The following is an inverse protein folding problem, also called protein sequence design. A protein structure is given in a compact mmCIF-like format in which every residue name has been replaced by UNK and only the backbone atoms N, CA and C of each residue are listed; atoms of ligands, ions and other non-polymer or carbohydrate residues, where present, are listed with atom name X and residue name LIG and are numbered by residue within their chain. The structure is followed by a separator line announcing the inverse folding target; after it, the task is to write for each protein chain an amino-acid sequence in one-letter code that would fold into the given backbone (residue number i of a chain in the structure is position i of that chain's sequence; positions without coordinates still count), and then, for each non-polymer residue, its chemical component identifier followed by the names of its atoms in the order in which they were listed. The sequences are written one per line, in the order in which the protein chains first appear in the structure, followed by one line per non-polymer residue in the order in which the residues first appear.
data_IF_969298853968
#
_entry.id   IF_969298853968
#
_cell.length_a   1.000
_cell.length_b   1.000
_cell.length_c   1.000
_cell.angle_alpha   90.00
_cell.angle_beta   90.00
_cell.angle_gamma   90.00
#
_symmetry.space_group_name_H-M   'P 1'
#
loop_
_entity.id
_entity.type
_entity.pdbx_description
1 polymer ?
#
# COMPACT_ATOMS: atom_id res chain seq x y z
N UNK A 1 15.22 3.67 -5.42
CA UNK A 1 15.46 4.80 -4.48
C UNK A 1 16.99 5.01 -5.26
N UNK A 2 17.32 4.57 -6.83
CA UNK A 2 18.64 4.47 -7.02
C UNK A 2 19.30 5.46 -7.48
N UNK A 3 18.15 6.86 -7.18
CA UNK A 3 18.56 7.90 -8.01
C UNK A 3 18.09 9.69 -7.54
N UNK A 4 18.58 10.19 -7.13
CA UNK A 4 18.17 11.79 -6.49
C UNK A 4 18.11 12.82 -7.84
N UNK A 5 17.64 13.67 -7.06
CA UNK A 5 17.00 15.32 -7.62
C UNK A 5 18.77 15.61 -8.04
N UNK A 6 18.84 16.22 -9.05
CA UNK A 6 17.73 16.38 -10.31
C UNK A 6 17.51 15.15 -11.11
N UNK A 7 18.05 14.35 -11.11
CA UNK A 7 18.20 12.81 -12.26
C UNK A 7 16.78 12.60 -12.18
N UNK A 8 16.26 12.29 -11.02
CA UNK A 8 14.95 11.94 -11.03
C UNK A 8 13.99 12.93 -12.39
N UNK A 9 13.97 13.56 -12.14
CA UNK A 9 13.15 14.81 -12.95
C UNK A 9 13.59 14.67 -14.61
N UNK A 10 14.97 14.53 -14.56
CA UNK A 10 15.35 14.34 -15.61
C UNK A 10 14.77 12.97 -16.75
N UNK A 11 15.20 12.03 -15.83
CA UNK A 11 14.31 10.44 -16.50
C UNK A 11 12.64 11.00 -16.56
N UNK A 12 11.96 11.16 -16.01
CA UNK A 12 10.23 11.45 -15.74
C UNK A 12 10.30 12.18 -17.00
N UNK A 13 10.75 13.15 -17.77
CA UNK A 13 10.90 14.28 -18.40
C UNK A 13 10.92 13.60 -19.77
N UNK A 14 12.56 12.38 -19.69
CA UNK A 14 13.00 12.07 -20.60
C UNK A 14 11.35 11.19 -21.30
N UNK A 15 11.74 10.39 -20.30
CA UNK A 15 9.86 9.14 -20.30
C UNK A 15 8.99 9.27 -20.84
N UNK A 16 8.34 10.79 -20.25
CA UNK A 16 7.13 11.35 -20.99
C UNK A 16 7.01 12.01 -22.57
N UNK A 17 8.66 12.99 -22.97
CA UNK A 17 8.59 13.01 -24.71
C UNK A 17 8.40 11.59 -25.00
N UNK A 18 9.34 10.64 -24.61
CA UNK A 18 9.44 9.37 -25.73
C UNK A 18 7.88 8.61 -25.64
N UNK A 19 7.48 8.27 -24.43
CA UNK A 19 5.23 8.38 -24.57
C UNK A 19 5.09 8.85 -25.41
N UNK A 20 5.13 10.35 -25.69
CA UNK A 20 4.16 11.17 -26.40
C UNK A 20 4.79 10.97 -27.68
N UNK A 21 6.27 10.44 -28.14
CA UNK A 21 6.67 10.16 -29.63
C UNK A 21 6.00 8.81 -29.85
N UNK A 22 5.70 7.78 -29.26
CA UNK A 22 5.69 6.80 -29.48
C UNK A 22 3.81 6.73 -29.65
N UNK A 23 2.88 7.65 -29.71
CA UNK A 23 2.03 7.69 -29.98
C UNK A 23 1.65 7.65 -31.54
N UNK A 24 0.52 7.36 -32.30
CA UNK A 24 0.39 7.15 -33.37
C UNK A 24 -0.17 9.03 -33.57
N UNK A 25 0.82 9.29 -35.11
CA UNK A 25 0.73 10.93 -35.84
C UNK A 25 -0.32 11.16 -35.26
N UNK A 26 -1.75 10.83 -35.68
CA UNK A 26 -3.27 11.39 -35.10
C UNK A 26 -3.07 12.04 -33.32
N UNK A 27 -2.20 11.29 -32.78
CA UNK A 27 -2.42 11.81 -31.37
C UNK A 27 -1.17 11.78 -30.26
N UNK A 28 -0.35 12.66 -31.25
CA UNK A 28 0.84 13.17 -31.34
C UNK A 28 0.62 14.80 -30.28
N UNK A 29 0.74 14.94 -29.06
CA UNK A 29 1.18 16.64 -28.37
C UNK A 29 1.84 16.87 -29.33
N UNK A 30 1.85 18.54 -29.36
CA UNK A 30 3.11 19.25 -29.47
C UNK A 30 3.78 19.87 -28.45
N UNK A 31 3.14 19.59 -27.09
CA UNK A 31 3.76 19.75 -26.03
C UNK A 31 3.08 19.02 -24.84
N UNK A 32 4.10 18.83 -23.85
CA UNK A 32 3.89 17.89 -22.54
C UNK A 32 3.19 18.61 -21.60
N UNK A 33 2.32 17.88 -21.51
CA UNK A 33 1.23 18.80 -20.34
C UNK A 33 1.63 18.15 -18.90
N UNK A 34 1.46 18.80 -17.78
CA UNK A 34 1.51 18.00 -16.54
C UNK A 34 0.52 16.80 -16.37
N UNK A 35 -0.43 16.55 -16.68
CA UNK A 35 -1.05 15.27 -16.96
C UNK A 35 -0.18 14.16 -17.68
N UNK A 36 0.57 14.28 -18.31
CA UNK A 36 1.47 13.58 -18.75
C UNK A 36 2.45 12.96 -17.83
N UNK A 37 2.95 13.63 -17.72
CA UNK A 37 4.40 14.13 -16.46
C UNK A 37 3.51 12.90 -15.44
N UNK A 38 2.24 13.44 -14.90
CA UNK A 38 1.85 12.50 -13.63
C UNK A 38 1.32 11.37 -13.85
N UNK A 39 1.02 11.09 -15.18
CA UNK A 39 0.84 9.66 -16.02
C UNK A 39 2.26 8.79 -15.70
N UNK A 40 3.25 9.28 -16.02
CA UNK A 40 4.83 8.63 -16.19
C UNK A 40 4.67 8.35 -14.57
N UNK A 41 5.17 9.37 -13.79
CA UNK A 41 5.08 9.22 -12.68
C UNK A 41 4.33 7.96 -12.23
N UNK A 42 2.85 8.35 -11.58
CA UNK A 42 2.12 7.50 -11.53
C UNK A 42 2.44 5.89 -12.06
N UNK A 43 3.24 5.80 -13.72
CA UNK A 43 3.79 4.25 -14.03
C UNK A 43 4.66 3.88 -13.36
N UNK A 44 5.53 4.60 -13.40
CA UNK A 44 6.83 4.45 -12.66
C UNK A 44 6.71 3.87 -11.05
N UNK A 45 5.96 4.97 -10.38
CA UNK A 45 5.83 4.96 -8.82
C UNK A 45 4.93 3.46 -8.77
N UNK A 46 4.28 2.96 -9.37
CA UNK A 46 3.30 2.06 -9.77
C UNK A 46 2.04 2.22 -8.99
N UNK A 47 1.69 3.69 -8.75
CA UNK A 47 0.53 4.32 -8.26
C UNK A 47 -0.75 4.59 -9.54
N UNK A 48 -1.98 3.92 -9.10
CA UNK A 48 -3.04 4.18 -10.37
C UNK A 48 -3.36 5.57 -10.57
N UNK A 49 -2.92 6.11 -11.90
CA UNK A 49 -3.11 7.38 -12.14
C UNK A 49 -3.49 8.75 -11.76
N UNK A 50 -5.23 8.07 -10.98
CA UNK A 50 -5.86 9.14 -10.62
C UNK A 50 -5.64 9.72 -9.27
N UNK A 51 -4.30 9.01 -8.37
CA UNK A 51 -4.28 9.37 -7.16
C UNK A 51 -2.53 10.73 -6.96
N UNK A 52 -2.50 10.91 -8.19
CA UNK A 52 -1.29 12.45 -8.51
C UNK A 52 -2.22 13.64 -8.29
N UNK A 53 -3.65 13.41 -8.35
CA UNK A 53 -4.16 14.69 -8.02
C UNK A 53 -5.21 15.40 -7.26
N UNK A 54 -5.40 16.55 -7.28
CA UNK A 54 -5.97 17.02 -6.38
C UNK A 54 -7.50 16.17 -5.56
N UNK A 55 -7.80 15.56 -5.83
CA UNK A 55 -9.28 14.41 -5.88
C UNK A 55 -8.97 13.61 -4.58
N UNK A 56 -7.72 13.29 -4.18
CA UNK A 56 -7.26 12.64 -2.96
C UNK A 56 -8.17 13.37 -1.33
N UNK A 57 -8.01 14.48 -1.18
CA UNK A 57 -8.21 15.20 -0.11
C UNK A 57 -10.52 15.09 -0.53
N UNK A 58 -10.47 15.15 -0.98
CA UNK A 58 -12.21 14.62 -1.22
C UNK A 58 -12.78 13.37 -0.21
N UNK A 59 -11.99 12.79 -1.28
CA UNK A 59 -11.87 11.41 -0.83
C UNK A 59 -12.00 11.14 0.68
N UNK A 60 -10.90 11.14 1.48
CA UNK A 60 -10.16 11.51 2.48
C UNK A 60 -11.29 11.75 3.04
N UNK A 61 -11.93 13.30 3.06
CA UNK A 61 -13.06 13.23 3.28
C UNK A 61 -14.09 13.18 3.89
N UNK A 62 -14.77 12.27 3.01
CA UNK A 62 -15.71 11.54 2.93
C UNK A 62 -15.74 10.02 3.34
N UNK A 63 -14.56 9.34 3.45
CA UNK A 63 -13.82 8.06 4.04
C UNK A 63 -14.61 7.82 4.95
N UNK A 64 -14.93 8.45 6.02
CA UNK A 64 -15.58 8.30 7.18
C UNK A 64 -16.80 7.67 6.63
N UNK A 65 -17.75 8.34 6.26
CA UNK A 65 -19.55 8.51 5.81
C UNK A 65 -19.05 7.01 4.65
N UNK A 66 -18.55 7.53 3.81
CA UNK A 66 -18.71 6.34 2.63
C UNK A 66 -18.55 4.52 3.28
N UNK A 67 -17.91 5.07 4.06
CA UNK A 67 -17.25 3.12 5.27
C UNK A 67 -18.56 2.88 6.19
N UNK A 68 -19.06 3.97 6.51
CA UNK A 68 -20.26 3.65 7.91
C UNK A 68 -21.38 3.23 6.77
N UNK A 69 -21.38 3.50 5.32
CA UNK A 69 -22.56 3.08 4.72
C UNK A 69 -22.57 1.83 4.43
N UNK A 70 -21.59 1.31 4.03
CA UNK A 70 -20.82 -0.49 4.16
C UNK A 70 -20.88 -0.93 4.72
N UNK A 71 -20.67 -1.01 6.07
CA UNK A 71 -20.09 -1.54 7.08
C UNK A 71 -21.05 -1.36 8.37
N UNK A 72 -21.76 -1.68 8.85
CA UNK A 72 -22.63 -1.16 10.24
C UNK A 72 -21.90 -2.05 11.66
N UNK A 73 -21.98 -1.32 12.43
CA UNK A 73 -21.93 -0.99 13.78
C UNK A 73 -20.51 -1.63 14.14
N UNK A 74 -19.46 -0.87 13.81
CA UNK A 74 -17.71 -0.62 13.61
C UNK A 74 -17.94 0.75 13.97
N UNK A 75 -18.92 1.72 13.78
CA UNK A 75 -18.19 3.37 13.95
C UNK A 75 -17.59 3.53 14.58
N UNK A 76 -17.10 3.40 16.01
CA UNK A 76 -15.82 3.67 17.05
C UNK A 76 -14.84 3.04 15.68
N UNK A 77 -14.40 2.37 15.54
CA UNK A 77 -13.49 1.46 14.49
C UNK A 77 -13.14 2.67 13.51
N UNK A 78 -14.07 2.78 12.88
CA UNK A 78 -13.94 3.59 11.47
C UNK A 78 -13.62 4.59 11.51
N UNK A 79 -14.27 5.32 12.90
CA UNK A 79 -13.61 6.81 13.04
C UNK A 79 -12.19 6.86 13.64
N UNK A 80 -11.93 5.93 13.95
CA UNK A 80 -10.25 5.93 14.94
C UNK A 80 -9.39 5.66 13.61
N UNK A 81 -9.53 4.60 12.65
CA UNK A 81 -9.45 4.32 11.24
C UNK A 81 -9.05 5.43 10.68
N UNK A 82 -10.57 6.16 10.09
CA UNK A 82 -10.21 7.38 9.68
C UNK A 82 -9.90 8.65 9.67
N UNK A 83 -10.20 8.50 11.42
CA UNK A 83 -8.86 9.64 11.79
C UNK A 83 -7.37 9.89 11.75
N UNK A 84 -7.12 8.45 11.95
CA UNK A 84 -5.65 8.02 11.74
C UNK A 84 -4.86 8.45 10.37
N UNK A 85 -5.73 7.49 9.49
CA UNK A 85 -5.18 7.80 7.95
C UNK A 85 -5.07 9.38 7.39
N UNK A 86 -6.35 10.54 7.89
CA UNK A 86 -6.60 12.10 7.74
C UNK A 86 -5.35 12.68 8.28
N UNK A 87 -5.22 12.15 9.29
CA UNK A 87 -3.53 12.76 10.18
C UNK A 87 -2.06 12.43 9.40
N UNK A 88 -2.06 11.38 8.95
CA UNK A 88 -0.73 10.83 8.58
C UNK A 88 -0.75 11.40 6.85
N UNK A 89 -2.23 11.98 6.24
CA UNK A 89 -2.01 12.12 4.79
C UNK A 89 -2.04 13.43 4.77
N UNK A 90 -2.07 13.99 6.09
CA UNK A 90 -2.04 15.58 6.58
C UNK A 90 -0.79 16.74 6.25
N UNK A 91 0.64 15.71 6.42
CA UNK A 91 1.64 15.51 6.52
C UNK A 91 2.69 15.46 7.53
N UNK A 92 1.47 15.20 8.97
CA UNK A 92 2.24 15.04 10.33
C UNK A 92 3.11 13.53 10.36
N UNK A 93 2.55 12.41 9.28
CA UNK A 93 3.51 11.26 9.41
C UNK A 93 4.82 11.62 8.58
N UNK A 94 5.74 10.25 9.12
CA UNK A 94 7.06 10.22 8.48
C UNK A 94 6.86 9.28 7.25
N UNK A 95 7.58 10.32 5.94
CA UNK A 95 7.70 9.61 4.92
C UNK A 95 7.91 7.83 4.71
N UNK A 96 8.49 7.34 5.54
CA UNK A 96 9.48 5.92 5.44
C UNK A 96 7.87 5.56 6.68
N UNK A 97 7.65 5.40 7.12
CA UNK A 97 6.53 4.71 7.91
C UNK A 97 4.91 4.28 7.08
N UNK A 98 4.49 2.98 7.13
CA UNK A 98 3.42 2.48 6.97
C UNK A 98 2.31 4.12 7.00
N UNK A 99 1.14 4.56 6.16
CA UNK A 99 -0.11 5.41 6.70
C UNK A 99 -0.65 5.02 8.27
N UNK A 100 -0.62 3.71 8.32
CA UNK A 100 -1.38 3.23 9.60
C UNK A 100 -1.05 1.77 10.02
N UNK A 101 -0.26 1.16 11.09
CA UNK A 101 -1.01 0.08 11.20
C UNK A 101 -2.11 0.18 12.66
N UNK A 102 -3.35 -1.14 12.55
CA UNK A 102 -3.98 -1.22 13.11
C UNK A 102 -4.55 -2.26 13.80
N UNK A 103 -4.50 -3.09 14.95
CA UNK A 103 -4.96 -4.25 15.41
C UNK A 103 -6.96 -4.16 15.38
N UNK A 104 -7.45 -4.46 14.78
CA UNK A 104 -9.06 -5.52 15.15
C UNK A 104 -8.91 -6.02 15.87
N UNK A 105 -9.76 -5.72 17.19
CA UNK A 105 -10.26 -7.14 18.52
C UNK A 105 -11.35 -6.96 18.32
N UNK A 106 -11.94 -8.40 18.72
CA UNK A 106 -13.21 -8.53 18.83
C UNK A 106 -13.67 -10.05 18.04
N UNK A 107 -14.87 -10.86 18.81
CA UNK A 107 -15.61 -11.92 18.11
C UNK A 107 -15.08 -12.18 16.55
N UNK A 108 -15.21 -13.36 16.25
CA UNK A 108 -16.07 -13.92 15.20
C UNK A 108 -17.07 -12.96 14.38
N UNK A 109 -17.13 -12.66 12.69
CA UNK A 109 -18.03 -12.30 12.03
C UNK A 109 -18.57 -10.63 12.03
N UNK A 110 -18.04 -10.13 13.18
CA UNK A 110 -18.67 -8.35 13.07
C UNK A 110 -17.92 -7.74 12.61
N UNK A 111 -17.33 -8.10 11.63
CA UNK A 111 -16.85 -7.12 9.86
C UNK A 111 -15.52 -6.72 9.98
N UNK A 112 -14.60 -7.34 10.97
CA UNK A 112 -13.17 -6.86 11.00
C UNK A 112 -12.82 -6.81 9.58
N UNK A 113 -12.48 -7.84 9.25
CA UNK A 113 -12.08 -8.02 7.74
C UNK A 113 -12.61 -7.43 6.84
N UNK A 114 -13.98 -7.24 6.50
CA UNK A 114 -14.68 -6.25 6.01
C UNK A 114 -14.38 -4.59 5.74
N UNK A 115 -14.28 -4.24 6.96
CA UNK A 115 -13.81 -3.04 7.23
C UNK A 115 -12.80 -3.03 6.34
N UNK A 116 -11.34 -3.81 6.45
CA UNK A 116 -10.38 -3.68 5.75
C UNK A 116 -10.96 -3.48 4.36
N UNK A 117 -11.43 -4.55 3.39
CA UNK A 117 -11.60 -4.72 2.35
C UNK A 117 -12.34 -3.30 1.51
N UNK A 118 -13.42 -3.04 2.27
CA UNK A 118 -14.07 -1.85 2.21
C UNK A 118 -13.02 -0.47 2.06
N UNK A 119 -12.29 -0.27 2.82
CA UNK A 119 -11.34 0.76 2.80
C UNK A 119 -10.00 0.43 1.53
N UNK A 120 -9.54 -0.40 1.68
CA UNK A 120 -9.03 -0.81 0.36
C UNK A 120 -9.66 -0.54 -1.15
N UNK A 121 -11.13 -0.78 -1.20
CA UNK A 121 -11.92 -0.67 -2.34
C UNK A 121 -11.77 1.14 -2.52
N UNK A 122 -12.45 1.50 -1.25
CA UNK A 122 -12.88 3.33 -1.42
C UNK A 122 -12.01 3.76 -1.48
N UNK A 123 -10.73 3.35 -1.13
CA UNK A 123 -8.95 4.30 -1.37
C UNK A 123 -8.48 3.92 -2.77
N UNK A 124 -9.11 3.07 -3.82
CA UNK A 124 -8.59 2.23 -4.96
C UNK A 124 -6.97 1.67 -4.74
N UNK A 125 -7.13 1.30 -3.36
CA UNK A 125 -5.92 0.40 -3.43
C UNK A 125 -5.88 -1.02 -3.28
N UNK A 126 -4.90 -1.76 -3.17
CA UNK A 126 -4.64 -3.56 -3.65
C UNK A 126 -4.89 -3.63 -2.36
N UNK A 127 -5.45 -4.81 -2.02
CA UNK A 127 -5.60 -5.44 -0.56
C UNK A 127 -4.95 -6.60 -1.05
N UNK A 128 -3.90 -6.67 0.06
CA UNK A 128 -2.79 -7.58 0.15
C UNK A 128 -3.29 -8.41 1.24
N UNK A 129 -3.81 -9.94 1.18
CA UNK A 129 -4.30 -10.68 2.60
C UNK A 129 -3.20 -12.20 2.72
N UNK A 130 -2.98 -12.43 3.68
CA UNK A 130 -2.63 -13.43 4.38
C UNK A 130 -2.81 -13.72 5.65
N UNK A 131 -3.42 -15.18 5.27
CA UNK A 131 -4.30 -15.84 6.38
C UNK A 131 -3.21 -16.09 7.00
N UNK A 132 -2.77 -15.61 8.55
CA UNK A 132 -2.12 -16.16 9.85
C UNK A 132 -2.20 -17.93 10.26
N UNK A 133 -3.18 -18.57 9.91
CA UNK A 133 -2.81 -19.75 10.06
C UNK A 133 -2.58 -20.73 9.34
N UNK A 134 -2.05 -20.39 8.05
CA UNK A 134 -0.99 -21.04 7.50
C UNK A 134 0.28 -20.91 7.45
N UNK A 135 1.15 -19.98 8.89
CA UNK A 135 1.96 -19.52 9.50
C UNK A 135 2.05 -20.09 10.65
N UNK A 136 1.76 -20.98 10.77
CA UNK A 136 1.77 -20.98 12.31
C UNK A 136 3.16 -21.50 12.75
N UNK A 137 3.67 -22.56 11.95
CA UNK A 137 4.91 -23.03 11.83
C UNK A 137 6.37 -22.30 11.17
N UNK A 138 6.95 -22.47 11.56
CA UNK A 138 8.69 -21.97 11.49
C UNK A 138 9.10 -22.13 9.96
N UNK A 139 8.49 -22.94 9.63
CA UNK A 139 9.55 -23.24 8.35
C UNK A 139 8.36 -22.77 7.12
N UNK A 140 7.32 -22.23 7.69
CA UNK A 140 6.47 -21.31 6.75
C UNK A 140 6.53 -19.77 6.99
N UNK A 141 6.71 -19.15 8.10
CA UNK A 141 7.13 -18.45 8.22
C UNK A 141 8.36 -17.36 7.30
N UNK A 142 9.46 -18.53 7.08
CA UNK A 142 10.33 -18.48 6.17
C UNK A 142 10.21 -18.86 4.94
N UNK A 143 9.00 -18.83 4.35
CA UNK A 143 8.70 -18.33 2.85
C UNK A 143 8.02 -17.04 2.94
N UNK A 144 7.40 -16.82 3.91
CA UNK A 144 6.33 -15.33 4.11
C UNK A 144 7.35 -14.16 3.95
N UNK A 145 8.17 -14.53 4.70
CA UNK A 145 9.58 -13.20 4.86
C UNK A 145 10.90 -13.50 4.18
N UNK A 146 11.36 -14.95 3.67
CA UNK A 146 12.13 -15.28 3.02
C UNK A 146 13.46 -15.95 3.63
N UNK A 147 14.28 -16.31 3.52
CA UNK A 147 15.47 -18.13 4.46
C UNK A 147 16.25 -16.81 4.79
N UNK A 148 16.89 -16.46 5.90
CA UNK A 148 18.02 -16.12 5.70
C UNK A 148 19.42 -15.96 5.39
N UNK A 149 20.11 -15.38 4.92
CA UNK A 149 21.29 -15.77 5.00
C UNK A 149 22.36 -17.16 4.98
N UNK A 150 22.39 -17.87 3.89
CA UNK A 150 22.84 -19.25 4.51
C UNK A 150 21.64 -20.34 4.24
N UNK A 151 21.05 -20.43 4.24
CA UNK A 151 19.90 -21.42 3.88
C UNK A 151 19.22 -21.70 2.43
N UNK A 152 18.93 -22.76 2.53
CA UNK A 152 18.49 -23.15 0.83
C UNK A 152 16.89 -22.07 0.71
N UNK A 153 17.38 -21.83 -0.30
CA UNK A 153 16.29 -20.55 -0.75
C UNK A 153 16.30 -19.56 -0.66
N UNK A 154 17.53 -19.00 0.33
CA UNK A 154 17.85 -17.81 0.74
C UNK A 154 17.32 -16.57 -1.10
N UNK A 155 17.99 -16.75 -1.94
CA UNK A 155 18.03 -16.04 -3.52
C UNK A 155 16.60 -16.12 -3.72
N UNK A 156 15.12 -16.58 -2.83
CA UNK A 156 13.84 -16.66 -3.27
C UNK A 156 13.60 -15.42 -2.03
N UNK A 157 12.65 -14.06 -2.14
CA UNK A 157 12.56 -13.23 -1.54
C UNK A 157 11.21 -14.02 -0.75
N UNK A 158 10.72 -13.33 -0.10
CA UNK A 158 9.95 -13.38 0.93
C UNK A 158 8.64 -13.44 -0.05
N UNK A 159 7.52 -13.95 0.20
CA UNK A 159 6.20 -13.73 -0.22
C UNK A 159 5.75 -12.37 0.11
N UNK A 160 5.78 -11.77 1.28
CA UNK A 160 5.07 -10.30 2.21
C UNK A 160 6.22 -9.48 0.44
N UNK A 161 7.30 -9.72 1.06
CA UNK A 161 8.21 -8.50 0.59
C UNK A 161 7.70 -8.57 -1.18
N UNK A 162 7.90 -9.70 -1.62
CA UNK A 162 7.45 -9.46 -3.11
C UNK A 162 5.87 -8.90 -3.28
N UNK A 163 5.17 -9.03 -2.33
CA UNK A 163 3.61 -8.89 -2.86
C UNK A 163 3.38 -6.96 -2.77
N UNK A 164 4.29 -6.60 -1.66
CA UNK A 164 4.51 -5.48 -0.89
C UNK A 164 5.57 -4.65 -2.43
N UNK A 165 6.70 -5.48 -2.89
CA UNK A 165 7.52 -4.60 -3.88
C UNK A 165 6.19 -4.43 -5.35
N UNK A 166 5.63 -5.41 -5.78
CA UNK A 166 4.62 -5.47 -6.67
C UNK A 166 3.39 -4.20 -6.68
N UNK A 167 3.28 -4.24 -5.49
CA UNK A 167 1.66 -3.13 -5.07
C UNK A 167 2.90 -2.09 -3.64
N UNK A 168 2.99 -1.45 -4.67
CA UNK A 168 3.79 -0.71 -3.11
C UNK A 168 2.51 0.03 -1.96
N UNK A 169 1.59 0.79 -3.02
CA UNK A 169 0.63 1.36 -2.75
C UNK A 169 -0.65 0.60 -2.44
N UNK A 170 -0.46 -0.19 -1.16
CA UNK A 170 -1.70 -1.25 -0.89
C UNK A 170 -1.93 -1.29 0.83
N UNK A 171 -2.99 -2.09 0.98
CA UNK A 171 -3.47 -2.58 2.00
C UNK A 171 -3.08 -3.55 2.59
N UNK A 172 -2.29 -3.92 3.30
CA UNK A 172 -1.86 -5.42 4.12
C UNK A 172 -2.70 -6.40 4.88
N UNK A 173 -3.26 -6.67 4.66
CA UNK A 173 -4.16 -7.41 5.55
C UNK A 173 -3.71 -8.64 6.62
N UNK A 174 -3.08 -8.76 7.64
CA UNK A 174 -2.52 -9.85 8.65
C UNK A 174 -4.06 -10.57 9.08
N UNK A 175 -4.87 -11.93 8.19
CA UNK A 175 -5.83 -12.22 9.12
C UNK A 175 -5.49 -13.35 10.06
N UNK A 176 -6.60 -13.35 11.00
CA UNK A 176 -6.01 -14.06 12.41
C UNK A 176 -4.61 -14.22 13.06
N UNK A 177 -4.21 -13.31 12.88
CA UNK A 177 -3.19 -12.66 13.73
C UNK A 177 -2.42 -13.46 15.34
N UNK A 178 -3.72 -13.95 15.79
CA UNK A 178 -3.03 -14.65 16.93
C UNK A 178 -2.50 -16.33 16.87
N UNK A 179 -2.57 -16.93 15.60
CA UNK A 179 -2.41 -17.96 14.93
C UNK A 179 -0.83 -17.56 14.64
N UNK A 180 -0.61 -16.67 14.03
CA UNK A 180 0.68 -16.88 13.98
C UNK A 180 1.95 -17.07 14.90
N UNK A 181 3.15 -17.45 14.11
CA UNK A 181 4.38 -18.04 14.77
C UNK A 181 4.88 -16.52 15.58
N UNK A 182 5.31 -16.65 16.65
CA UNK A 182 6.07 -15.87 17.49
C UNK A 182 7.17 -14.65 16.54
N UNK A 183 7.72 -15.32 15.53
CA UNK A 183 9.00 -14.86 14.82
C UNK A 183 8.13 -13.73 13.56
N UNK A 184 6.71 -13.97 13.32
CA UNK A 184 5.97 -12.94 12.68
C UNK A 184 5.51 -11.27 12.97
N UNK A 185 5.41 -11.59 14.44
CA UNK A 185 5.38 -10.51 15.72
C UNK A 185 6.73 -9.58 15.00
N UNK A 186 7.78 -10.34 15.86
CA UNK A 186 9.21 -9.60 15.88
C UNK A 186 9.02 -9.07 14.54
N UNK A 187 9.08 -9.76 12.88
CA UNK A 187 9.07 -9.03 11.89
C UNK A 187 8.10 -7.36 11.69
N UNK A 188 7.06 -7.47 12.57
CA UNK A 188 5.80 -6.73 12.08
C UNK A 188 6.30 -5.43 13.38
N UNK A 189 6.86 -5.87 14.47
CA UNK A 189 7.32 -5.06 14.98
C UNK A 189 8.47 -3.68 14.19
N UNK A 190 9.46 -4.62 13.23
CA UNK A 190 10.24 -3.61 12.59
C UNK A 190 9.77 -3.09 11.95
N UNK A 191 8.83 -3.57 11.27
CA UNK A 191 7.86 -3.07 9.73
C UNK A 191 7.34 -1.81 10.63
N UNK A 192 6.47 -1.65 11.38
CA UNK A 192 5.69 -0.71 12.38
C UNK A 192 6.80 0.50 12.66
N UNK A 193 8.06 0.29 13.60
CA UNK A 193 8.87 0.79 13.81
C UNK A 193 9.57 1.89 13.26
N UNK A 194 10.30 1.35 11.60
CA UNK A 194 10.69 1.86 11.35
C UNK A 194 10.31 1.74 9.35
N UNK A 195 9.71 1.74 9.35
CA UNK A 195 8.47 1.39 7.73
C UNK A 195 9.97 0.04 7.13
N UNK A 196 10.53 -0.91 8.04
CA UNK A 196 11.50 -1.24 6.75
C UNK A 196 11.75 -3.19 6.90
#
# INVERSE_FOLDING_TARGET
NDRHLPDKAIDVIDEAGANVQLRPASKRKKRIDVADVESIVAKIARIPPKKVSVTDTESLKMLDRDLKMVVYGQDEAIEALTSAIRMNRSGLGQEENPIGSFLFTGPTGVGKTEVTRQLARILDMELIRFDMSEYMERHTVSRLIGAPPGYVGFDQGGLLTEEINKHPHSVLLLDEIEKAHPDVFNLLLQVMDHGT
#
